data_IF_650786605365
#
_entry.id   IF_650786605365
#
_cell.length_a   1.000
_cell.length_b   1.000
_cell.length_c   1.000
_cell.angle_alpha   90.00
_cell.angle_beta   90.00
_cell.angle_gamma   90.00
#
_symmetry.space_group_name_H-M   'P 1'
#
loop_
_entity.id
_entity.type
_entity.pdbx_description
1 polymer ?
#
# COMPACT_ATOMS: atom_id res chain seq x y z
N UNK A 1 -9.38 3.42 31.37
CA UNK A 1 -8.62 3.35 30.68
C UNK A 1 -9.37 2.70 29.05
N UNK A 2 -9.29 3.31 27.81
CA UNK A 2 -9.72 2.28 26.75
C UNK A 2 -8.35 2.23 26.18
N UNK A 3 -7.90 0.58 26.04
CA UNK A 3 -6.52 0.55 25.25
C UNK A 3 -6.61 1.01 23.91
N UNK A 4 -6.29 1.99 23.50
CA UNK A 4 -6.21 2.70 22.20
C UNK A 4 -4.80 1.91 21.41
N UNK A 5 -4.32 0.74 22.16
CA UNK A 5 -2.32 0.75 21.30
C UNK A 5 -3.11 -0.78 20.99
N UNK A 6 -4.17 -1.38 21.34
CA UNK A 6 -4.58 -2.95 21.13
C UNK A 6 -4.51 -3.45 19.46
N UNK A 7 -3.81 -4.39 18.88
CA UNK A 7 -4.16 -4.72 17.87
C UNK A 7 -5.36 -4.80 17.08
N UNK A 8 -6.19 -5.31 17.90
CA UNK A 8 -7.53 -5.30 17.64
C UNK A 8 -8.05 -3.64 17.29
N UNK A 9 -7.54 -2.40 17.41
CA UNK A 9 -7.82 -1.33 17.62
C UNK A 9 -7.77 -0.96 16.85
N UNK A 10 -5.69 -1.39 16.35
CA UNK A 10 -5.17 -0.75 15.13
C UNK A 10 -5.75 -1.41 13.49
N UNK A 11 -5.60 -2.53 14.01
CA UNK A 11 -6.49 -3.39 12.72
C UNK A 11 -8.55 -3.05 12.15
N UNK A 12 -9.09 -2.75 13.04
CA UNK A 12 -10.40 -1.66 13.30
C UNK A 12 -9.71 -0.92 12.62
N UNK A 13 -9.17 0.32 12.85
CA UNK A 13 -9.02 1.32 11.98
C UNK A 13 -8.82 1.23 10.30
N UNK A 14 -7.43 0.27 9.90
CA UNK A 14 -7.38 0.03 9.24
C UNK A 14 -8.75 -0.66 8.21
N UNK A 15 -9.41 -1.35 8.61
CA UNK A 15 -10.70 -1.81 8.65
C UNK A 15 -11.82 -0.72 7.95
N UNK A 16 -11.48 0.22 8.22
CA UNK A 16 -12.65 1.62 7.96
C UNK A 16 -12.22 1.99 6.97
N UNK A 17 -11.26 1.69 5.89
CA UNK A 17 -10.73 2.44 5.12
C UNK A 17 -10.97 1.98 3.56
N UNK A 18 -11.56 0.18 3.62
CA UNK A 18 -12.19 -1.01 3.00
C UNK A 18 -13.10 -0.07 1.40
N UNK A 19 -12.58 -0.52 0.32
CA UNK A 19 -13.54 -0.06 -0.55
C UNK A 19 -12.74 1.38 -0.97
N UNK A 20 -11.55 2.03 -0.53
CA UNK A 20 -11.44 3.19 -0.74
C UNK A 20 -10.30 3.27 -1.57
N UNK A 21 -9.85 4.58 -1.47
CA UNK A 21 -8.55 5.16 -2.55
C UNK A 21 -7.92 5.54 -1.36
N UNK A 22 -6.53 5.27 -1.33
CA UNK A 22 -5.27 6.07 -0.42
C UNK A 22 -4.59 6.52 -1.49
N UNK A 23 -4.51 8.11 -1.25
CA UNK A 23 -3.92 8.59 -2.40
C UNK A 23 -2.48 9.37 -1.77
N UNK A 24 -1.15 9.00 -2.60
CA UNK A 24 0.03 9.39 -2.48
C UNK A 24 -0.14 10.96 -2.67
N UNK A 25 0.58 11.83 -1.90
CA UNK A 25 0.62 13.46 -2.13
C UNK A 25 1.65 13.98 -1.43
N UNK A 26 1.98 15.38 -1.89
CA UNK A 26 3.36 15.41 -1.86
C UNK A 26 3.39 17.48 -0.99
N UNK A 27 2.84 17.90 -1.47
CA UNK A 27 1.67 18.86 -1.52
C UNK A 27 0.25 19.41 -0.55
N UNK A 28 0.12 20.07 0.24
CA UNK A 28 -1.05 20.33 0.78
C UNK A 28 -2.38 20.72 -0.06
N UNK A 29 -2.19 20.95 -1.54
CA UNK A 29 -2.86 21.21 -2.51
C UNK A 29 -3.36 19.86 -2.94
N UNK A 30 -2.52 19.04 -3.44
CA UNK A 30 -2.95 17.75 -3.94
C UNK A 30 -3.64 16.96 -2.26
N UNK A 31 -3.19 17.21 -1.52
CA UNK A 31 -4.33 16.61 0.28
C UNK A 31 -5.30 16.82 -0.19
N UNK A 32 -6.04 17.94 -0.80
CA UNK A 32 -7.01 18.48 -0.83
C UNK A 32 -7.70 18.31 -1.77
N UNK A 33 -7.24 18.28 -3.14
CA UNK A 33 -7.04 17.45 -4.53
C UNK A 33 -7.86 15.74 -4.16
N UNK A 34 -6.64 15.23 -3.78
CA UNK A 34 -7.52 13.62 -2.93
C UNK A 34 -8.44 13.75 -2.18
N UNK A 35 -9.07 14.76 -1.02
CA UNK A 35 -9.72 15.02 -0.23
C UNK A 35 -11.33 14.91 -1.26
N UNK A 36 -11.40 16.15 -1.92
CA UNK A 36 -12.02 16.24 -2.85
C UNK A 36 -13.21 15.37 -3.80
N UNK A 37 -11.72 14.69 -4.41
CA UNK A 37 -11.78 13.53 -4.90
C UNK A 37 -12.52 12.11 -4.33
N UNK A 38 -12.51 12.18 -3.02
CA UNK A 38 -13.50 10.78 -1.78
C UNK A 38 -12.11 9.50 -1.62
N UNK A 39 -10.92 10.47 -1.75
CA UNK A 39 -9.92 9.74 -1.27
C UNK A 39 -10.39 9.17 0.19
N UNK A 40 -10.01 7.81 0.61
CA UNK A 40 -10.37 7.14 2.71
C UNK A 40 -9.29 7.65 3.08
N UNK A 41 -7.90 8.56 2.41
CA UNK A 41 -6.59 8.74 3.35
C UNK A 41 -6.10 9.45 2.41
N UNK A 42 -4.64 10.11 2.76
CA UNK A 42 -3.88 10.48 2.06
C UNK A 42 -2.38 9.98 2.70
N UNK A 43 -1.66 9.79 1.66
CA UNK A 43 -0.21 9.28 2.31
C UNK A 43 1.05 10.42 1.93
N UNK A 44 1.50 10.80 3.00
CA UNK A 44 2.09 12.07 2.98
C UNK A 44 4.05 11.67 2.13
N UNK A 45 4.17 12.09 1.38
CA UNK A 45 5.31 11.64 0.52
C UNK A 45 5.93 13.33 0.45
N UNK A 46 7.28 13.33 0.47
CA UNK A 46 8.37 14.62 0.07
C UNK A 46 8.42 14.45 -1.78
N UNK A 47 8.47 12.77 -2.69
CA UNK A 47 8.34 13.05 -3.47
C UNK A 47 7.91 11.54 -3.89
N UNK A 48 6.52 11.66 -5.21
CA UNK A 48 6.10 10.70 -5.70
C UNK A 48 6.90 9.51 -6.23
N UNK A 49 6.63 8.40 -5.72
CA UNK A 49 7.47 6.86 -6.21
C UNK A 49 8.46 7.30 -7.52
N UNK A 50 7.45 8.25 -8.54
CA UNK A 50 8.58 8.20 -9.75
C UNK A 50 9.35 9.38 -10.21
N UNK A 51 9.20 10.35 -8.80
CA UNK A 51 10.48 11.23 -8.56
C UNK A 51 11.63 10.11 -8.03
N UNK A 52 11.14 9.85 -7.02
CA UNK A 52 11.99 8.69 -6.38
C UNK A 52 13.42 8.15 -7.30
N UNK A 53 12.57 7.84 -8.35
CA UNK A 53 13.15 6.47 -9.68
C UNK A 53 14.14 7.36 -9.92
N UNK A 54 13.38 8.53 -10.64
CA UNK A 54 14.21 9.54 -11.92
C UNK A 54 15.25 10.52 -10.85
N UNK A 55 15.06 10.54 -9.79
CA UNK A 55 16.29 11.85 -9.14
C UNK A 55 16.84 10.66 -8.36
N UNK A 56 17.01 9.55 -8.15
CA UNK A 56 17.94 8.31 -7.43
C UNK A 56 18.08 8.74 -5.83
N UNK A 57 19.59 7.99 -5.78
CA UNK A 57 19.92 8.53 -4.14
C UNK A 57 19.10 7.84 -3.13
N UNK A 58 19.48 8.40 -2.24
CA UNK A 58 18.58 7.79 -0.87
C UNK A 58 17.49 8.62 -0.60
N UNK A 59 16.36 7.67 -0.28
CA UNK A 59 15.09 8.46 0.02
C UNK A 59 14.84 8.11 1.18
N UNK A 60 13.78 9.71 1.97
CA UNK A 60 14.04 9.22 3.53
C UNK A 60 12.74 9.71 4.12
N UNK A 61 12.26 9.64 5.14
CA UNK A 61 11.02 9.86 5.98
C UNK A 61 11.14 11.29 5.48
N UNK A 62 9.79 11.84 4.96
CA UNK A 62 9.47 13.21 4.81
C UNK A 62 9.66 14.51 5.80
N UNK A 63 9.95 15.92 5.59
CA UNK A 63 10.02 16.99 6.19
C UNK A 63 8.64 16.76 7.60
N UNK A 64 8.94 17.22 8.84
CA UNK A 64 7.60 17.03 9.60
C UNK A 64 6.86 18.04 9.36
N UNK A 65 7.56 19.58 9.04
CA UNK A 65 6.44 20.74 8.72
C UNK A 65 5.86 20.29 7.42
N UNK A 66 6.15 19.45 6.46
CA UNK A 66 5.20 18.92 5.40
C UNK A 66 4.43 18.22 5.21
N UNK A 67 4.31 17.09 6.84
CA UNK A 67 3.41 16.31 7.17
C UNK A 67 2.23 17.17 7.85
N UNK A 68 2.44 17.99 8.58
CA UNK A 68 1.80 18.73 9.75
C UNK A 68 0.86 20.14 8.56
N UNK A 69 1.60 20.59 7.33
CA UNK A 69 0.70 21.23 6.27
C UNK A 69 -0.43 20.54 5.68
N UNK A 70 -0.36 19.19 5.67
CA UNK A 70 -1.08 18.26 5.00
C UNK A 70 -1.89 18.18 6.10
N UNK A 71 -1.56 17.16 6.97
CA UNK A 71 -2.46 17.50 8.44
C UNK A 71 -3.54 18.70 8.64
N UNK A 72 -2.90 19.69 8.30
CA UNK A 72 -3.72 20.50 8.54
C UNK A 72 -5.04 21.38 7.51
N UNK A 73 -5.07 20.61 6.46
CA UNK A 73 -5.96 20.84 5.29
C UNK A 73 -7.00 19.76 4.94
N UNK A 74 -6.62 18.70 5.51
CA UNK A 74 -7.46 17.47 5.36
C UNK A 74 -8.36 16.72 6.82
N UNK A 75 -9.23 16.71 6.49
CA UNK A 75 -9.97 15.53 7.31
C UNK A 75 -10.29 14.44 7.77
N UNK A 76 -9.75 13.49 6.39
CA UNK A 76 -9.08 11.89 6.47
C UNK A 76 -7.56 12.00 7.14
N UNK A 77 -8.13 11.07 7.42
CA UNK A 77 -6.51 10.06 8.11
C UNK A 77 -5.30 10.70 7.11
N UNK A 78 -4.47 11.02 7.94
CA UNK A 78 -2.82 11.14 6.88
C UNK A 78 -2.04 10.17 7.51
N UNK A 79 -1.52 9.47 6.57
CA UNK A 79 -0.58 8.33 6.48
C UNK A 79 1.02 8.84 6.38
N UNK A 80 2.40 7.92 6.46
CA UNK A 80 3.53 8.93 5.98
C UNK A 80 4.41 7.50 6.03
N UNK A 81 5.30 7.74 5.65
CA UNK A 81 6.81 6.73 5.35
C UNK A 81 8.09 6.35 6.02
N UNK A 82 7.89 5.35 6.82
CA UNK A 82 9.60 5.25 7.45
C UNK A 82 10.36 4.24 6.21
N UNK A 83 11.72 4.72 6.33
CA UNK A 83 12.15 3.52 6.06
C UNK A 83 12.47 1.92 6.56
N UNK A 84 12.56 0.96 5.89
CA UNK A 84 12.80 -0.52 6.79
C UNK A 84 13.55 -0.19 7.82
N UNK A 85 13.41 -0.77 8.35
CA UNK A 85 14.49 -0.84 9.60
C UNK A 85 14.50 0.15 10.49
N UNK A 86 14.02 1.55 10.36
CA UNK A 86 14.56 2.56 10.74
C UNK A 86 13.48 3.06 11.75
N UNK A 87 13.61 2.93 13.48
CA UNK A 87 12.56 3.25 14.10
C UNK A 87 12.46 4.37 14.79
N UNK A 88 14.22 4.93 14.86
CA UNK A 88 13.83 6.40 14.93
C UNK A 88 12.84 7.21 14.25
N UNK A 89 12.81 7.16 12.85
CA UNK A 89 11.84 7.96 11.85
C UNK A 89 10.27 7.79 12.41
N UNK A 90 10.27 5.75 12.80
CA UNK A 90 8.78 5.55 13.04
C UNK A 90 8.33 6.13 14.42
N UNK A 91 9.03 6.33 15.32
CA UNK A 91 8.90 7.29 16.44
C UNK A 91 8.73 8.72 16.32
N UNK A 92 9.31 9.43 15.24
CA UNK A 92 9.24 11.14 14.77
C UNK A 92 8.08 11.07 14.13
N UNK A 93 7.35 9.86 13.59
CA UNK A 93 6.15 10.01 12.46
C UNK A 93 5.08 9.43 14.00
N UNK A 94 4.90 8.56 14.57
CA UNK A 94 4.12 8.72 15.92
C UNK A 94 3.76 9.73 16.84
N UNK A 95 5.07 10.77 17.27
CA UNK A 95 5.29 11.72 17.75
C UNK A 95 4.27 13.32 16.97
N UNK A 96 4.19 13.06 15.17
CA UNK A 96 4.17 13.54 14.62
C UNK A 96 1.93 13.42 14.88
N UNK A 97 1.66 12.38 15.06
CA UNK A 97 0.81 12.12 15.27
C UNK A 97 -0.11 12.14 14.04
N UNK A 98 0.49 10.87 12.80
CA UNK A 98 0.06 10.48 11.86
C UNK A 98 -0.90 9.00 12.31
N UNK A 99 -1.88 8.98 11.41
CA UNK A 99 -2.93 8.24 11.62
C UNK A 99 -2.43 6.80 11.46
N UNK A 100 -1.31 6.62 10.33
CA UNK A 100 -0.74 5.48 9.92
C UNK A 100 1.02 5.12 9.96
N UNK A 101 1.77 4.96 9.92
CA UNK A 101 2.83 4.33 9.10
C UNK A 101 3.48 3.61 8.08
N UNK A 102 3.27 3.79 7.10
CA UNK A 102 3.99 2.51 6.03
C UNK A 102 5.60 2.56 6.24
N UNK A 103 6.00 1.41 7.14
CA UNK A 103 7.29 1.34 6.91
C UNK A 103 7.59 0.48 5.24
N UNK A 104 8.47 1.00 4.47
CA UNK A 104 8.11 1.23 3.29
C UNK A 104 9.37 1.06 2.09
N UNK A 105 9.61 -0.31 1.10
CA UNK A 105 10.18 -0.43 0.53
C UNK A 105 10.26 0.96 -0.67
N UNK A 106 9.15 1.58 -0.86
CA UNK A 106 9.75 2.60 -1.79
C UNK A 106 10.72 3.58 -1.15
N UNK A 107 11.29 3.72 -0.03
CA UNK A 107 12.26 4.29 0.57
C UNK A 107 13.05 4.08 0.77
N UNK A 108 14.09 4.44 0.58
CA UNK A 108 15.89 3.51 0.92
C UNK A 108 15.95 2.87 1.98
N UNK A 109 16.30 1.54 2.20
CA UNK A 109 16.46 0.80 3.76
C UNK A 109 17.29 1.37 4.31
N UNK A 110 17.23 1.59 5.80
CA UNK A 110 17.91 1.87 6.26
C UNK A 110 18.43 0.69 7.24
N UNK A 111 17.54 -0.49 7.11
CA UNK A 111 18.38 -1.77 7.83
C UNK A 111 17.97 -3.23 6.74
N UNK A 112 19.13 -3.58 6.44
CA UNK A 112 18.64 -4.79 5.19
C UNK A 112 18.10 -6.12 5.97
N UNK A 113 18.26 -6.39 7.13
CA UNK A 113 17.76 -7.79 7.66
C UNK A 113 17.08 -7.57 8.77
N UNK A 114 16.30 -6.41 9.20
CA UNK A 114 15.97 -6.36 10.47
C UNK A 114 14.30 -5.21 9.97
N UNK A 115 13.18 -5.58 10.21
CA UNK A 115 11.99 -4.61 10.04
C UNK A 115 12.03 -4.14 11.54
N UNK A 116 10.95 -2.97 11.17
CA UNK A 116 10.38 -2.59 12.71
C UNK A 116 9.51 -3.11 13.88
N UNK A 117 10.23 -3.56 14.94
CA UNK A 117 9.06 -4.23 15.94
C UNK A 117 7.81 -2.92 15.72
N UNK A 118 6.71 -3.50 15.10
CA UNK A 118 5.54 -2.48 15.52
C UNK A 118 4.79 -3.13 16.59
N UNK A 119 5.02 -3.74 17.02
CA UNK A 119 4.00 -3.80 18.41
C UNK A 119 4.30 -3.24 19.68
N UNK A 120 5.70 -2.49 19.39
CA UNK A 120 5.94 -1.34 20.22
C UNK A 120 5.24 -0.13 20.22
N UNK A 121 4.83 0.40 18.96
CA UNK A 121 3.68 1.31 18.50
C UNK A 121 2.67 1.62 18.90
N UNK A 122 2.07 2.53 19.16
CA UNK A 122 0.76 2.51 19.39
C UNK A 122 -0.12 2.94 18.00
N UNK A 123 0.71 3.62 17.02
CA UNK A 123 0.32 3.79 15.70
C UNK A 123 0.14 2.85 14.92
N UNK A 124 -0.72 2.56 13.94
CA UNK A 124 -1.17 0.90 12.86
C UNK A 124 0.12 1.33 11.77
N UNK A 125 0.81 -0.19 11.77
CA UNK A 125 1.49 0.05 10.95
C UNK A 125 1.05 -0.61 9.08
N UNK A 126 1.11 0.21 8.05
CA UNK A 126 1.28 -0.49 6.73
C UNK A 126 2.11 -1.25 6.22
N UNK A 127 2.68 -1.94 5.45
CA UNK A 127 3.84 -2.67 5.23
C UNK A 127 2.87 -3.47 3.50
N UNK A 128 4.37 -3.46 2.51
CA UNK A 128 4.19 -3.98 1.29
C UNK A 128 4.68 -5.52 1.37
N UNK A 129 4.41 -6.66 0.98
CA UNK A 129 4.40 -7.82 0.87
C UNK A 129 4.03 -8.31 -1.35
N UNK A 130 4.96 -9.33 -1.58
CA UNK A 130 4.83 -10.04 -2.99
C UNK A 130 4.65 -11.17 -2.79
N UNK A 131 3.95 -11.74 -1.82
CA UNK A 131 3.26 -13.41 -1.34
C UNK A 131 3.08 -12.97 -0.29
N UNK A 132 2.20 -14.53 -0.34
CA UNK A 132 1.61 -14.65 0.73
C UNK A 132 2.81 -14.87 2.41
N UNK A 133 3.59 -15.31 2.12
CA UNK A 133 4.96 -15.25 3.12
C UNK A 133 5.32 -14.25 3.63
N UNK A 134 5.38 -13.39 3.13
CA UNK A 134 6.06 -11.72 3.41
C UNK A 134 4.85 -11.47 4.06
N UNK A 135 3.81 -11.18 3.68
CA UNK A 135 3.13 -10.95 3.90
C UNK A 135 2.39 -11.31 5.52
N UNK A 136 2.56 -12.58 6.05
CA UNK A 136 2.52 -13.29 7.14
C UNK A 136 3.63 -12.79 8.00
N UNK A 137 4.90 -12.67 7.75
CA UNK A 137 6.21 -12.21 8.30
C UNK A 137 5.84 -10.90 8.98
N UNK A 138 5.21 -9.57 7.87
CA UNK A 138 5.02 -8.40 8.14
C UNK A 138 3.77 -8.23 9.32
N UNK A 139 2.82 -9.04 9.34
CA UNK A 139 1.78 -9.16 10.25
C UNK A 139 2.17 -9.75 11.53
N UNK A 140 3.71 -10.82 11.48
CA UNK A 140 3.85 -11.12 12.55
C UNK A 140 4.59 -10.00 13.62
N UNK A 141 5.14 -9.49 12.69
CA UNK A 141 5.95 -8.24 13.20
C UNK A 141 4.79 -6.89 13.52
N UNK A 142 3.84 -7.39 13.23
CA UNK A 142 2.61 -6.55 14.17
C UNK A 142 2.01 -5.22 13.24
N UNK A 143 1.81 -5.88 11.83
CA UNK A 143 1.35 -5.00 10.76
C UNK A 143 -0.11 -4.89 10.58
N UNK A 144 -0.90 -4.24 10.60
CA UNK A 144 -2.24 -4.06 10.70
C UNK A 144 -2.86 -3.66 9.62
N UNK A 145 -2.25 -3.29 8.52
CA UNK A 145 -2.40 -3.11 6.99
C UNK A 145 -1.71 -4.14 5.76
N UNK A 146 -2.06 -5.10 4.76
CA UNK A 146 -0.87 -5.09 3.96
C UNK A 146 -1.14 -4.53 2.70
N UNK A 147 -0.47 -4.04 1.82
CA UNK A 147 -0.64 -3.68 0.39
C UNK A 147 0.33 -4.70 -0.29
N UNK A 148 -0.27 -4.79 -1.78
CA UNK A 148 1.08 -5.43 -2.91
C UNK A 148 2.36 -4.04 -2.48
N UNK A 149 3.54 -4.69 -2.79
CA UNK A 149 4.39 -3.82 -3.56
C UNK A 149 3.95 -3.09 -4.61
N UNK A 150 3.85 -4.13 -5.63
CA UNK A 150 4.16 -3.71 -7.10
C UNK A 150 5.49 -3.57 -7.64
N UNK A 151 5.08 -2.06 -8.51
CA UNK A 151 6.66 -1.29 -8.52
C UNK A 151 5.81 0.12 -9.01
N UNK A 152 6.22 0.33 -7.48
CA UNK A 152 5.65 2.22 -7.42
C UNK A 152 6.42 2.87 -8.44
N UNK A 153 5.60 3.94 -8.93
CA UNK A 153 6.05 4.68 -10.04
C UNK A 153 6.46 4.55 -11.46
N UNK A 154 5.72 3.51 -11.41
CA UNK A 154 5.94 3.19 -12.96
C UNK A 154 5.01 3.24 -13.52
N UNK A 155 3.63 3.19 -13.59
CA UNK A 155 2.41 3.60 -14.50
C UNK A 155 2.10 2.21 -14.96
N UNK A 156 1.98 0.84 -14.25
CA UNK A 156 2.92 -0.55 -15.12
C UNK A 156 1.82 -1.49 -13.89
N UNK A 157 0.62 -1.68 -13.75
CA UNK A 157 0.17 -2.79 -13.30
C UNK A 157 0.42 -4.46 -13.12
N UNK A 158 1.70 -4.25 -14.01
CA UNK A 158 2.37 -6.04 -14.38
C UNK A 158 2.74 -6.73 -12.87
N UNK A 159 3.42 -6.09 -12.13
CA UNK A 159 3.98 -6.81 -10.97
C UNK A 159 2.93 -6.53 -9.79
N UNK A 160 1.91 -5.41 -9.51
CA UNK A 160 1.07 -5.55 -8.54
C UNK A 160 0.01 -6.65 -8.61
N UNK A 161 -0.50 -7.17 -10.27
CA UNK A 161 -1.53 -8.16 -10.76
C UNK A 161 -0.58 -9.03 -10.49
N UNK A 162 0.96 -9.48 -10.14
CA UNK A 162 1.43 -10.81 -9.88
C UNK A 162 1.52 -10.97 -8.27
N UNK A 163 1.51 -9.79 -7.72
CA UNK A 163 1.59 -10.28 -5.96
C UNK A 163 -0.18 -10.43 -5.50
N UNK A 164 -0.35 -9.78 -6.09
CA UNK A 164 -1.87 -9.73 -5.72
C UNK A 164 -2.75 -11.38 -5.87
N UNK A 165 -2.10 -12.22 -7.40
CA UNK A 165 -2.87 -13.24 -7.47
C UNK A 165 -1.60 -14.65 -7.06
N UNK A 166 -0.58 -13.86 -6.46
CA UNK A 166 0.46 -14.42 -5.50
C UNK A 166 -0.35 -15.00 -4.31
N UNK A 167 -0.54 -13.68 -3.61
CA UNK A 167 -0.96 -13.97 -2.61
C UNK A 167 -2.66 -14.48 -2.53
N UNK A 168 -3.37 -14.06 -3.24
CA UNK A 168 -4.72 -14.68 -3.33
C UNK A 168 -4.41 -16.42 -3.87
N UNK A 169 -3.59 -16.90 -4.77
CA UNK A 169 -3.53 -18.06 -5.02
C UNK A 169 -2.52 -18.84 -4.18
N UNK A 170 -1.91 -18.70 -2.78
CA UNK A 170 -1.22 -19.69 -2.01
C UNK A 170 -2.47 -19.37 -1.08
N UNK A 171 -3.69 -18.28 -0.76
CA UNK A 171 -4.20 -18.37 0.31
C UNK A 171 -5.36 -19.29 -0.08
N UNK A 172 -5.74 -19.60 -1.68
CA UNK A 172 -6.30 -20.88 -2.07
C UNK A 172 -6.08 -22.27 -2.00
N UNK A 173 -4.92 -22.00 -2.25
CA UNK A 173 -3.84 -23.12 -1.82
C UNK A 173 -4.04 -23.88 -0.55
N UNK A 174 -3.77 -22.69 0.57
CA UNK A 174 -3.31 -23.30 1.68
C UNK A 174 -5.08 -23.94 2.02
N UNK A 175 -6.51 -23.22 2.03
CA UNK A 175 -7.06 -23.87 2.07
C UNK A 175 -7.75 -25.47 1.26
N UNK A 176 -7.37 -25.78 1.03
CA UNK A 176 -7.14 -27.15 0.11
C UNK A 176 -5.86 -27.95 0.44
N UNK A 177 -5.73 -27.69 1.71
CA UNK A 177 -4.30 -28.83 2.17
C UNK A 177 -5.07 -29.36 3.59
N UNK A 178 -4.44 -30.45 4.04
CA UNK A 178 -5.01 -31.32 4.83
C UNK A 178 -4.51 -30.44 6.52
N UNK A 179 -4.51 -31.25 6.88
CA UNK A 179 -4.24 -30.21 8.17
C UNK A 179 -2.84 -30.95 8.73
N UNK A 180 -2.27 -31.97 8.14
CA UNK A 180 -0.81 -32.59 8.41
C UNK A 180 -0.22 -31.77 7.89
N UNK A 181 -0.57 -31.08 6.72
CA UNK A 181 0.35 -30.49 6.04
C UNK A 181 0.29 -28.85 5.65
N UNK A 182 -0.21 -28.72 6.75
CA UNK A 182 -0.08 -26.70 7.33
C UNK A 182 1.03 -26.43 7.64
N UNK A 183 1.75 -27.55 8.71
CA UNK A 183 3.45 -27.36 8.98
C UNK A 183 4.26 -27.39 8.05
N UNK A 184 4.17 -27.79 7.47
CA UNK A 184 4.97 -28.19 6.07
C UNK A 184 5.05 -26.66 4.77
N UNK A 185 3.45 -26.18 5.00
CA UNK A 185 3.48 -24.65 4.23
C UNK A 185 3.74 -24.13 5.10
N UNK A 186 3.87 -23.61 6.53
CA UNK A 186 4.39 -22.69 6.95
C UNK A 186 5.66 -22.66 7.17
N UNK A 187 6.38 -24.22 6.87
CA UNK A 187 7.78 -23.69 7.04
C UNK A 187 8.16 -23.39 5.85
N UNK A 188 7.60 -23.81 4.28
CA UNK A 188 7.86 -23.42 2.94
C UNK A 188 7.52 -21.98 3.18
N UNK A 189 7.03 -21.17 3.40
CA UNK A 189 6.22 -19.73 3.52
C UNK A 189 6.94 -18.66 4.56
N UNK A 190 7.73 -19.98 4.95
CA UNK A 190 8.70 -19.09 6.58
C UNK A 190 7.99 -18.17 7.08
N UNK A 191 6.70 -18.68 7.67
CA UNK A 191 5.57 -17.50 8.14
C UNK A 191 5.44 -18.23 9.78
N UNK A 192 4.56 -17.69 10.81
CA UNK A 192 4.43 -18.25 12.10
C UNK A 192 3.00 -19.47 11.67
N UNK A 193 3.46 -20.52 12.32
CA UNK A 193 2.14 -21.81 12.14
C UNK A 193 1.00 -21.04 12.62
N UNK A 194 0.67 -20.54 13.60
CA UNK A 194 -0.42 -20.39 13.96
C UNK A 194 -1.30 -18.90 12.69
N UNK A 195 -0.43 -17.99 11.90
CA UNK A 195 -0.90 -17.42 11.15
C UNK A 195 -1.28 -17.65 9.70
N UNK A 196 -0.41 -19.43 9.42
CA UNK A 196 -0.70 -20.21 8.46
C UNK A 196 -2.11 -20.75 8.57
N UNK A 197 -2.52 -21.56 10.10
CA UNK A 197 -3.88 -22.09 10.46
C UNK A 197 -4.85 -21.00 9.98
N UNK A 198 -4.67 -19.60 10.53
CA UNK A 198 -5.78 -19.01 10.58
C UNK A 198 -6.29 -18.73 9.14
N UNK A 199 -5.00 -18.23 8.12
CA UNK A 199 -5.68 -18.41 6.71
C UNK A 199 -6.32 -19.18 6.25
N UNK A 200 -5.18 -20.09 6.20
CA UNK A 200 -6.08 -21.90 5.97
C UNK A 200 -7.52 -21.63 6.43
N UNK A 201 -7.55 -21.32 7.61
CA UNK A 201 -9.31 -21.62 8.08
C UNK A 201 -10.54 -20.35 7.55
N UNK A 202 -9.80 -19.54 7.22
CA UNK A 202 -10.89 -18.20 7.04
C UNK A 202 -10.77 -17.86 5.99
N UNK A 203 -9.79 -17.85 4.68
CA UNK A 203 -9.54 -18.17 3.16
C UNK A 203 -9.33 -16.51 3.22
N UNK A 204 -8.76 -16.34 4.21
CA UNK A 204 -8.24 -14.03 4.06
C UNK A 204 -7.30 -13.99 4.87
N UNK A 205 -6.21 -12.88 4.92
CA UNK A 205 -5.47 -12.38 6.10
C UNK A 205 -6.34 -12.06 6.97
N UNK A 206 -5.18 -12.02 8.24
CA UNK A 206 -6.48 -11.28 9.57
C UNK A 206 -6.43 -10.05 9.65
N UNK A 207 -5.90 -9.10 8.49
CA UNK A 207 -5.47 -7.73 8.30
C UNK A 207 -6.21 -7.32 6.94
N UNK A 208 -6.46 -6.28 6.55
CA UNK A 208 -6.68 -5.69 4.66
C UNK A 208 -5.62 -6.07 4.63
N UNK A 209 -5.98 -5.97 3.01
CA UNK A 209 -5.08 -6.04 1.80
C UNK A 209 -5.19 -5.54 1.00
N UNK A 210 -5.20 -4.10 0.24
CA UNK A 210 -4.33 -3.36 -0.32
C UNK A 210 -3.60 -3.92 -1.54
N UNK A 211 -3.59 -2.92 -2.32
CA UNK A 211 -2.87 -2.93 -3.60
C UNK A 211 -2.42 -1.80 -3.84
N UNK A 212 -0.83 -2.03 -4.31
CA UNK A 212 -0.09 -0.54 -5.01
C UNK A 212 0.63 -0.89 -5.61
N UNK A 213 1.01 0.10 -6.25
CA UNK A 213 1.88 -0.17 -7.56
C UNK A 213 1.61 0.12 -8.83
N UNK A 214 1.92 0.81 -9.46
CA UNK A 214 1.59 1.11 -10.94
C UNK A 214 0.30 1.65 -11.79
N UNK A 215 -0.60 1.63 -10.67
CA UNK A 215 -2.49 2.08 -11.02
C UNK A 215 -1.91 3.58 -11.72
N UNK A 216 -2.36 3.68 -12.69
CA UNK A 216 -2.31 4.81 -13.46
C UNK A 216 -3.98 5.42 -14.36
N UNK A 217 -4.36 4.31 -14.41
CA UNK A 217 -6.13 4.60 -15.10
C UNK A 217 -7.38 4.27 -14.05
N UNK A 218 -8.47 4.55 -14.31
CA UNK A 218 -9.37 3.93 -13.76
C UNK A 218 -9.86 2.44 -13.92
N UNK A 219 -9.50 1.87 -15.10
CA UNK A 219 -9.47 0.60 -15.33
C UNK A 219 -8.27 0.08 -14.40
N UNK A 220 -7.22 0.22 -14.13
CA UNK A 220 -6.59 -0.26 -13.50
C UNK A 220 -6.84 -0.87 -11.91
N UNK A 221 -7.57 0.45 -11.33
CA UNK A 221 -7.83 0.17 -9.99
C UNK A 221 -9.15 -0.56 -10.03
N UNK A 222 -9.89 -0.48 -10.68
CA UNK A 222 -10.64 -1.79 -10.97
C UNK A 222 -10.61 -3.00 -11.02
N UNK A 223 -9.29 -3.41 -11.69
CA UNK A 223 -8.66 -4.93 -12.07
C UNK A 223 -8.33 -5.78 -10.70
N UNK A 224 -7.54 -4.22 -10.02
CA UNK A 224 -6.95 -4.19 -8.67
C UNK A 224 -8.18 -4.95 -7.90
N UNK A 225 -9.44 -4.57 -7.27
CA UNK A 225 -10.32 -4.77 -6.69
C UNK A 225 -11.31 -6.07 -6.97
N UNK A 226 -11.43 -6.31 -8.45
CA UNK A 226 -11.39 -7.92 -8.72
C UNK A 226 -10.12 -9.00 -8.58
N UNK A 227 -9.07 -8.67 -8.39
CA UNK A 227 -8.10 -9.62 -7.80
C UNK A 227 -8.23 -9.78 -6.68
N UNK A 228 -9.30 -9.14 -6.17
CA UNK A 228 -9.32 -9.47 -4.30
C UNK A 228 -8.23 -8.51 -3.54
N UNK A 229 -8.12 -6.99 -4.12
CA UNK A 229 -7.66 -5.83 -3.17
C UNK A 229 -9.40 -5.59 -2.28
N UNK A 230 -9.38 -5.07 -1.38
CA UNK A 230 -10.24 -4.49 -0.47
C UNK A 230 -9.80 -2.90 -0.40
N UNK A 231 -9.13 -2.25 -1.36
CA UNK A 231 -8.87 -0.88 -1.40
C UNK A 231 -7.30 -0.70 -2.35
N UNK A 232 -6.80 0.60 -3.00
CA UNK A 232 -5.96 0.96 -3.53
C UNK A 232 -5.11 1.58 -3.24
N UNK A 233 -3.63 1.58 -3.41
CA UNK A 233 -2.88 2.98 -2.63
C UNK A 233 -2.59 3.45 -4.47
N UNK A 234 -2.69 4.82 -4.75
CA UNK A 234 -2.24 5.38 -5.77
C UNK A 234 -1.67 6.80 -5.84
N UNK A 235 -0.28 6.90 -6.26
CA UNK A 235 -0.14 8.25 -6.34
C UNK A 235 0.58 8.94 -8.09
N UNK A 236 2.10 8.80 -8.21
CA UNK A 236 2.07 8.90 -9.67
C UNK A 236 1.12 8.80 -10.53
N UNK A 237 0.09 8.16 -10.77
CA UNK A 237 -1.03 8.05 -11.31
C UNK A 237 -1.98 8.62 -11.73
N UNK A 238 -1.78 9.31 -10.58
CA UNK A 238 -2.90 10.74 -10.29
C UNK A 238 -2.23 11.74 -10.68
N UNK A 239 -1.29 12.66 -9.62
CA UNK A 239 -0.45 13.39 -10.09
C UNK A 239 0.20 13.41 -10.96
N UNK A 240 0.89 12.77 -12.17
CA UNK A 240 1.11 12.52 -12.86
C UNK A 240 0.74 13.27 -14.25
N UNK A 241 -0.86 12.11 -14.18
CA UNK A 241 -1.56 12.89 -15.12
C UNK A 241 -1.73 14.14 -15.87
N UNK A 242 -2.08 14.63 -16.71
CA UNK A 242 -2.70 15.67 -17.64
C UNK A 242 -4.00 16.63 -16.75
N UNK A 243 -4.86 15.39 -16.02
CA UNK A 243 -5.45 16.59 -15.26
C UNK A 243 -5.83 15.49 -14.68
N UNK A 244 -5.33 15.87 -12.91
CA UNK A 244 -5.25 14.71 -11.24
C UNK A 244 -6.38 14.99 -10.78
N UNK A 245 -7.43 16.07 -10.93
CA UNK A 245 -8.66 16.10 -10.15
C UNK A 245 -9.39 15.18 -10.63
N UNK A 246 -9.60 15.54 -12.16
CA UNK A 246 -10.50 14.16 -12.78
C UNK A 246 -10.05 12.95 -12.62
N UNK A 247 -8.77 12.94 -12.86
CA UNK A 247 -8.37 11.08 -12.64
C UNK A 247 -8.56 10.90 -10.82
N UNK A 248 -8.07 11.85 -9.98
CA UNK A 248 -8.51 11.18 -8.94
C UNK A 248 -10.03 10.80 -8.52
N UNK A 249 -10.63 11.55 -9.14
CA UNK A 249 -12.18 11.23 -8.93
C UNK A 249 -12.58 10.39 -9.61
N UNK A 250 -12.24 9.71 -10.95
CA UNK A 250 -11.99 8.82 -11.68
C UNK A 250 -12.05 7.33 -11.39
N UNK A 251 -10.87 7.29 -10.41
CA UNK A 251 -10.24 6.44 -9.64
C UNK A 251 -10.74 6.09 -8.47
N UNK A 252 -11.21 6.81 -8.02
CA UNK A 252 -12.91 7.05 -6.52
C UNK A 252 -13.58 6.17 -7.38
N UNK A 253 -14.18 6.58 -7.90
CA UNK A 253 -15.45 6.03 -8.86
C UNK A 253 -15.51 4.25 -9.16
N UNK A 254 -13.83 4.38 -9.85
CA UNK A 254 -13.65 2.72 -10.55
C UNK A 254 -13.63 2.40 -9.17
N UNK A 255 -12.92 2.42 -8.48
CA UNK A 255 -12.49 1.57 -7.15
C UNK A 255 -13.85 0.97 -6.78
N UNK A 256 -14.73 2.30 -6.42
CA UNK A 256 -15.69 2.05 -5.59
C UNK A 256 -16.93 1.26 -6.35
N UNK A 257 -16.88 1.14 -7.49
CA UNK A 257 -17.91 0.41 -8.61
C UNK A 257 -17.23 -0.61 -9.30
N UNK A 258 -16.30 -1.41 -8.72
CA UNK A 258 -15.32 -2.12 -9.95
C UNK A 258 -15.77 -3.25 -10.88
N UNK A 259 -17.13 -3.75 -10.54
CA UNK A 259 -18.41 -4.99 -10.81
C UNK A 259 -19.00 -4.14 -12.04
N UNK A 260 -19.05 -2.26 -12.11
CA UNK A 260 -19.93 -2.01 -13.06
C UNK A 260 -18.89 -1.24 -14.41
N UNK A 261 -18.90 -2.41 -15.00
CA UNK A 261 -18.10 -1.77 -16.43
C UNK A 261 -18.88 -0.50 -17.13
N UNK A 262 -20.00 0.00 -17.45
CA UNK A 262 -20.61 1.26 -17.82
C UNK A 262 -19.99 2.39 -16.49
N UNK A 263 -20.07 2.25 -15.60
CA UNK A 263 -19.61 3.21 -14.32
C UNK A 263 -17.39 3.26 -14.84
N UNK A 264 -17.05 2.43 -15.17
CA UNK A 264 -15.81 2.49 -15.27
C UNK A 264 -15.84 3.11 -16.14
N UNK A 265 -16.24 2.54 -17.53
CA UNK A 265 -16.38 3.17 -19.04
C UNK A 265 -16.54 4.88 -18.77
N UNK A 266 -17.52 5.29 -18.29
CA UNK A 266 -17.92 6.51 -18.10
C UNK A 266 -16.84 7.51 -17.43
N UNK A 267 -16.30 6.81 -16.04
CA UNK A 267 -15.06 7.33 -15.50
C UNK A 267 -13.68 7.50 -15.87
N UNK A 268 -13.75 6.44 -17.17
CA UNK A 268 -12.69 6.69 -18.25
C UNK A 268 -12.63 7.85 -18.84
N UNK A 269 -13.84 8.28 -19.72
CA UNK A 269 -13.59 8.89 -20.47
C UNK A 269 -13.19 10.32 -20.21
N UNK A 270 -12.38 11.19 -21.43
CA UNK A 270 -11.66 12.27 -21.67
C UNK A 270 -11.03 12.69 -20.06
N UNK A 271 -10.32 11.86 -19.94
CA UNK A 271 -9.10 12.21 -18.87
C UNK A 271 -7.99 12.84 -19.35
N UNK A 272 -7.66 13.18 -20.71
CA UNK A 272 -6.32 13.18 -21.07
C UNK A 272 -5.63 12.40 -20.87
N UNK A 273 -4.16 12.51 -21.17
CA UNK A 273 -3.45 11.89 -21.37
C UNK A 273 -2.49 11.25 -19.30
N UNK A 274 -2.99 9.79 -19.31
CA UNK A 274 -2.50 8.97 -18.29
C UNK A 274 -0.98 9.25 -18.41
N UNK A 275 -0.37 9.04 -17.08
CA UNK A 275 1.08 8.88 -16.67
C UNK A 275 2.27 8.28 -17.89
N UNK A 276 2.74 8.61 -18.26
CA UNK A 276 3.26 7.44 -19.32
C UNK A 276 4.17 6.63 -18.20
N UNK A 277 3.88 5.16 -18.61
CA UNK A 277 4.08 4.13 -18.42
C UNK A 277 5.84 3.70 -18.59
N UNK A 278 6.33 3.16 -17.40
CA UNK A 278 7.72 2.28 -17.78
C UNK A 278 8.01 0.70 -18.00
N UNK A 279 8.14 0.38 -18.78
CA UNK A 279 8.56 -1.20 -19.06
C UNK A 279 9.18 -1.68 -17.57
N UNK A 280 8.78 -3.20 -17.23
CA UNK A 280 9.61 -3.42 -16.32
C UNK A 280 11.29 -3.73 -17.12
N UNK A 281 11.43 -4.15 -17.77
CA UNK A 281 12.96 -4.68 -18.69
C UNK A 281 13.44 -3.87 -18.93
N UNK A 282 13.09 -2.36 -19.03
CA UNK A 282 13.62 -1.07 -18.77
C UNK A 282 14.07 -0.67 -17.08
N UNK A 283 13.07 -1.21 -15.89
CA UNK A 283 13.43 -0.61 -14.92
C UNK A 283 14.96 -1.51 -14.35
N UNK A 284 14.50 -2.85 -14.60
CA UNK A 284 15.61 -3.85 -14.77
C UNK A 284 16.95 -3.90 -15.01
N UNK A 285 16.92 -3.20 -16.10
CA UNK A 285 18.51 -1.98 -16.52
C UNK A 285 19.00 -1.33 -16.23
N UNK A 286 17.92 -0.31 -15.38
CA UNK A 286 18.59 0.68 -14.95
C UNK A 286 19.03 0.73 -13.25
N UNK A 287 18.93 -0.17 -12.76
CA UNK A 287 19.30 -0.64 -10.92
C UNK A 287 18.42 -1.22 -10.11
N UNK A 288 17.43 -2.08 -10.69
CA UNK A 288 16.82 -2.73 -9.81
C UNK A 288 15.44 -2.06 -9.27
N UNK A 289 14.66 -3.53 -9.55
CA UNK A 289 12.88 -3.28 -8.67
C UNK A 289 13.38 -2.90 -6.95
N UNK A 290 12.20 -1.97 -6.48
CA UNK A 290 12.08 -1.53 -5.47
C UNK A 290 11.65 -2.46 -4.40
N UNK A 291 10.45 -3.06 -5.01
CA UNK A 291 10.05 -4.28 -4.35
C UNK A 291 11.07 -5.45 -4.26
N UNK A 292 11.61 -5.80 -4.68
CA UNK A 292 13.13 -6.18 -3.68
C UNK A 292 13.30 -6.21 -2.72
N UNK A 293 13.58 -5.11 -2.02
CA UNK A 293 14.05 -4.12 -0.63
C UNK A 293 13.01 -4.80 0.80
N UNK A 294 13.76 -5.38 1.49
CA UNK A 294 13.43 -6.08 2.95
C UNK A 294 12.34 -6.90 2.65
N UNK A 295 12.48 -7.75 2.44
CA UNK A 295 11.89 -9.05 2.01
C UNK A 295 12.03 -9.97 3.25
#
# INVERSE_FOLDING_TARGET
>A
MRDTATFRVKTGLAEMLKGGVIMDVVTPEQARIAEAAGAVAVMALERVPSDIRADGGVARMSDPSMIEGIQAVVTIPVMAKARIGHVAEAQVLQALEVDYVDESEVLTPADEAHHIDKWAFKVPFVCGATNLGEALRRIAEGAAMIRSKGEAGTGNVVEAVRHMRSIGGEIRRLQGLAPEEIATASKNLQAPLDLVRDVASNGRLPVVLFSAGGIATPADAALMMRLGAEGVFVGSGIFKSEDPERTAAAVVEATTHFEDAKRIAGASRDLGAPMTGIGMDAIEAEGGLLQNRGW
#
